data_IF_473486239515
#
_entry.id   IF_473486239515
#
_cell.length_a   1.000
_cell.length_b   1.000
_cell.length_c   1.000
_cell.angle_alpha   90.00
_cell.angle_beta   90.00
_cell.angle_gamma   90.00
#
_symmetry.space_group_name_H-M   'P 1'
#
loop_
_entity.id
_entity.type
_entity.pdbx_description
1 polymer ?
#
# COMPACT_ATOMS: atom_id res chain seq x y z
N UNK A 1 -14.86 -35.64 9.21
CA UNK A 1 -14.67 -34.46 9.29
C UNK A 1 -15.91 -33.65 9.57
N UNK A 2 -16.37 -33.83 11.21
CA UNK A 2 -17.71 -32.54 11.46
C UNK A 2 -17.72 -31.57 11.50
N UNK A 3 -18.60 -31.09 10.17
CA UNK A 3 -18.46 -29.71 9.65
C UNK A 3 -20.32 -29.05 9.85
N UNK A 4 -20.49 -29.22 10.98
CA UNK A 4 -21.91 -28.60 11.47
C UNK A 4 -21.95 -26.98 11.50
N UNK A 5 -20.98 -26.44 10.74
CA UNK A 5 -21.20 -25.13 11.03
C UNK A 5 -21.24 -24.46 9.55
N UNK A 6 -22.38 -24.61 8.59
CA UNK A 6 -23.10 -24.05 7.17
C UNK A 6 -23.06 -22.62 8.08
N UNK A 7 -21.58 -21.83 8.13
CA UNK A 7 -22.23 -20.36 7.54
C UNK A 7 -23.30 -19.89 6.39
N UNK A 8 -23.79 -19.56 6.47
CA UNK A 8 -24.48 -19.05 4.97
C UNK A 8 -23.19 -18.46 4.03
N UNK A 9 -23.09 -19.37 3.17
CA UNK A 9 -22.22 -19.24 2.30
C UNK A 9 -22.51 -18.31 0.99
N UNK A 10 -22.12 -17.06 1.04
CA UNK A 10 -22.14 -15.62 0.11
C UNK A 10 -21.05 -16.14 -1.12
N UNK A 11 -21.86 -16.40 -2.05
CA UNK A 11 -20.92 -16.43 -3.42
C UNK A 11 -19.92 -15.87 -3.63
N UNK A 12 -20.39 -14.59 -3.36
CA UNK A 12 -19.80 -13.50 -3.96
C UNK A 12 -18.62 -12.78 -2.97
N UNK A 13 -18.60 -13.84 -1.90
CA UNK A 13 -17.19 -13.22 -0.37
C UNK A 13 -16.21 -14.93 -0.77
N UNK A 14 -16.74 -16.13 -1.51
CA UNK A 14 -16.20 -16.96 -1.65
C UNK A 14 -15.49 -16.70 -3.08
N UNK A 15 -16.34 -16.11 -4.12
CA UNK A 15 -15.08 -15.98 -5.33
C UNK A 15 -14.39 -14.83 -4.86
N UNK A 16 -14.64 -13.77 -4.56
CA UNK A 16 -13.80 -12.70 -3.97
C UNK A 16 -12.19 -13.46 -3.13
N UNK A 17 -12.80 -14.20 -2.24
CA UNK A 17 -11.34 -14.70 -1.65
C UNK A 17 -10.79 -16.04 -2.02
N UNK A 18 -11.68 -16.45 -2.93
CA UNK A 18 -10.69 -17.15 -3.82
C UNK A 18 -9.88 -16.66 -5.13
N UNK A 19 -10.52 -15.54 -5.30
CA UNK A 19 -9.68 -14.56 -6.38
C UNK A 19 -9.00 -13.99 -6.16
N UNK A 20 -8.44 -13.60 -4.70
CA UNK A 20 -7.04 -13.17 -4.08
C UNK A 20 -5.90 -14.22 -3.68
N UNK A 21 -6.72 -15.42 -3.13
CA UNK A 21 -5.59 -16.58 -3.25
C UNK A 21 -5.17 -17.24 -4.56
N UNK A 22 -5.50 -16.38 -5.62
CA UNK A 22 -5.07 -16.92 -7.06
C UNK A 22 -4.49 -16.07 -8.04
N UNK A 23 -4.22 -14.77 -7.12
CA UNK A 23 -3.54 -13.44 -7.54
C UNK A 23 -2.34 -13.76 -8.68
N UNK A 24 -1.59 -14.45 -8.23
CA UNK A 24 -0.31 -14.90 -8.70
C UNK A 24 -0.31 -15.74 -9.76
N UNK A 25 -1.33 -16.38 -10.51
CA UNK A 25 -2.07 -16.72 -11.70
C UNK A 25 -2.13 -15.96 -12.52
N UNK A 26 -2.98 -14.62 -12.22
CA UNK A 26 -3.39 -13.58 -13.15
C UNK A 26 -2.35 -12.72 -12.86
N UNK A 27 -1.18 -12.89 -11.99
CA UNK A 27 0.17 -11.61 -12.55
C UNK A 27 0.74 -11.46 -13.35
N UNK A 28 1.11 -10.75 -14.44
CA UNK A 28 1.76 -10.48 -15.54
C UNK A 28 2.88 -9.27 -15.79
N UNK A 29 4.08 -10.12 -15.73
CA UNK A 29 5.26 -9.10 -16.05
C UNK A 29 5.16 -7.80 -17.50
N UNK A 30 4.07 -6.77 -17.08
CA UNK A 30 4.40 -5.30 -17.71
C UNK A 30 4.90 -4.49 -17.80
N UNK A 31 4.82 -3.65 -18.32
CA UNK A 31 5.55 -2.24 -18.00
C UNK A 31 5.33 -1.96 -16.71
N UNK A 32 3.79 -1.58 -16.74
CA UNK A 32 3.26 -1.02 -15.55
C UNK A 32 3.20 -1.22 -14.12
N UNK A 33 3.34 -2.98 -14.23
CA UNK A 33 3.68 -3.73 -12.93
C UNK A 33 5.24 -3.47 -12.55
N UNK A 34 6.37 -3.94 -13.55
CA UNK A 34 7.76 -3.42 -13.65
C UNK A 34 7.39 -2.16 -12.37
N UNK A 35 7.09 -0.82 -13.22
CA UNK A 35 7.55 0.20 -12.67
C UNK A 35 6.90 0.13 -11.19
N UNK A 36 5.60 -0.40 -10.92
CA UNK A 36 4.79 -0.35 -9.53
C UNK A 36 5.72 -1.41 -8.70
N UNK A 37 6.54 -2.26 -9.44
CA UNK A 37 7.72 -3.28 -8.19
C UNK A 37 8.91 -2.61 -7.91
N UNK A 38 9.17 -1.58 -8.95
CA UNK A 38 10.43 -0.80 -9.02
C UNK A 38 10.14 0.20 -7.88
N UNK A 39 8.98 1.04 -7.94
CA UNK A 39 8.51 2.08 -7.42
C UNK A 39 8.59 1.62 -5.43
N UNK A 40 7.41 1.00 -5.77
CA UNK A 40 7.17 0.51 -3.70
C UNK A 40 8.45 -0.67 -3.73
N UNK A 41 9.15 -1.66 -3.78
CA UNK A 41 9.66 -2.47 -3.91
C UNK A 41 11.17 -2.09 -3.57
N UNK A 42 11.56 -1.02 -4.30
CA UNK A 42 13.25 -0.26 -4.39
C UNK A 42 13.21 1.05 -3.74
N UNK A 43 12.26 2.05 -5.09
CA UNK A 43 12.36 3.43 -4.78
C UNK A 43 11.67 3.55 -3.18
N UNK A 44 10.67 3.58 -2.83
CA UNK A 44 10.35 4.38 -1.75
C UNK A 44 11.12 3.84 -0.39
N UNK A 45 11.77 2.36 -0.36
CA UNK A 45 12.22 1.71 0.80
C UNK A 45 13.84 2.45 1.02
N UNK A 46 14.07 2.88 -0.36
CA UNK A 46 15.51 3.05 -0.31
C UNK A 46 15.29 4.79 0.36
N UNK A 47 14.28 5.81 0.06
CA UNK A 47 14.22 6.98 0.19
C UNK A 47 13.86 7.35 1.51
N UNK A 48 12.97 6.23 1.73
CA UNK A 48 12.64 6.14 3.29
C UNK A 48 14.10 6.20 4.19
N UNK A 49 14.85 4.91 3.62
CA UNK A 49 16.07 4.96 4.58
C UNK A 49 17.44 6.13 4.38
N UNK A 50 17.47 6.43 3.62
CA UNK A 50 18.27 7.52 2.90
C UNK A 50 17.39 9.36 3.91
N UNK A 51 16.10 9.07 3.92
CA UNK A 51 15.50 10.35 4.68
C UNK A 51 16.27 9.79 6.33
N UNK A 52 15.72 9.12 6.72
CA UNK A 52 15.84 9.00 8.16
C UNK A 52 17.47 8.88 8.66
N UNK A 53 18.42 8.16 7.91
CA UNK A 53 19.81 8.27 7.71
C UNK A 53 20.31 9.57 8.03
N UNK A 54 19.68 10.62 7.48
CA UNK A 54 20.00 11.77 6.86
C UNK A 54 19.46 12.93 7.69
N UNK A 55 18.31 12.71 8.73
CA UNK A 55 17.37 12.99 9.51
C UNK A 55 18.54 12.67 11.04
N UNK A 56 18.68 11.53 11.00
CA UNK A 56 19.59 11.28 12.11
C UNK A 56 20.95 11.61 12.39
N UNK A 57 21.88 12.01 10.75
CA UNK A 57 22.97 12.65 10.95
C UNK A 57 23.09 14.27 10.99
N UNK A 58 21.52 14.70 10.88
CA UNK A 58 21.51 16.62 10.78
C UNK A 58 21.38 16.67 12.36
N UNK A 59 20.88 15.81 12.89
CA UNK A 59 20.69 15.43 15.41
C UNK A 59 21.74 15.96 15.65
N UNK A 60 23.29 15.10 14.67
CA UNK A 60 24.43 15.57 15.13
C UNK A 60 24.90 16.34 15.16
N UNK A 61 24.63 17.60 15.00
CA UNK A 61 24.50 18.97 14.53
C UNK A 61 25.27 19.99 12.91
N UNK A 62 24.25 19.05 12.46
CA UNK A 62 24.55 19.74 11.14
C UNK A 62 23.33 20.85 10.49
N UNK A 63 23.13 21.56 9.76
CA UNK A 63 21.95 22.36 9.50
C UNK A 63 20.87 21.70 8.53
N UNK A 64 19.90 21.68 8.57
CA UNK A 64 18.34 21.32 8.33
C UNK A 64 18.41 21.35 6.74
N UNK A 65 18.34 20.48 5.93
CA UNK A 65 18.03 20.43 4.77
C UNK A 65 16.42 19.49 4.11
N UNK A 66 15.57 20.39 4.27
CA UNK A 66 14.00 20.25 3.41
C UNK A 66 13.84 19.04 2.71
N UNK A 67 14.08 17.74 3.46
CA UNK A 67 13.73 16.80 2.59
C UNK A 67 12.72 16.34 2.81
N UNK A 68 11.86 15.49 4.08
CA UNK A 68 10.67 15.17 4.49
C UNK A 68 9.64 16.02 4.30
N UNK A 69 9.58 17.09 3.92
CA UNK A 69 8.20 18.36 4.19
C UNK A 69 7.66 17.72 2.67
N UNK A 70 7.97 17.37 1.55
CA UNK A 70 7.45 16.82 0.34
C UNK A 70 6.92 15.11 0.19
N UNK A 71 7.67 14.41 1.03
CA UNK A 71 7.13 13.01 1.30
C UNK A 71 5.97 12.74 2.56
N UNK A 72 6.20 14.07 3.22
CA UNK A 72 4.43 14.17 4.12
C UNK A 72 3.65 14.63 3.17
N UNK A 73 3.56 15.25 2.80
CA UNK A 73 2.85 16.01 2.28
C UNK A 73 2.23 14.80 0.87
N UNK A 74 3.10 14.03 0.32
CA UNK A 74 2.56 12.66 -0.95
C UNK A 74 1.88 11.48 0.25
N UNK A 75 2.32 11.48 1.33
CA UNK A 75 1.77 10.31 2.15
C UNK A 75 0.51 11.13 3.22
N UNK A 76 0.31 12.04 3.31
CA UNK A 76 -0.81 12.56 3.91
C UNK A 76 -1.68 12.90 2.18
N UNK A 77 -1.20 13.30 1.64
CA UNK A 77 -2.70 12.99 -0.18
C UNK A 77 -2.85 11.30 -0.21
N UNK A 78 -2.08 10.55 0.16
CA UNK A 78 -2.08 9.39 -0.35
C UNK A 78 -3.43 8.43 0.80
N UNK A 79 -3.14 9.14 2.03
CA UNK A 79 -4.11 8.71 2.93
C UNK A 79 -5.38 9.15 2.93
N UNK A 80 -5.65 10.53 2.66
CA UNK A 80 -6.54 10.95 2.18
C UNK A 80 -7.43 10.44 1.29
N UNK A 81 -6.54 10.38 -0.10
CA UNK A 81 -7.12 9.86 -1.09
C UNK A 81 -8.07 8.29 -0.66
N UNK A 82 -7.00 7.17 -0.13
CA UNK A 82 -7.45 6.22 0.62
C UNK A 82 -8.91 5.96 1.06
N UNK A 83 -9.06 6.93 2.43
CA UNK A 83 -9.90 7.58 3.15
C UNK A 83 -11.43 7.47 1.98
N UNK A 84 -11.23 8.81 1.41
CA UNK A 84 -12.31 8.61 0.75
C UNK A 84 -12.85 7.52 -0.31
N UNK A 85 -11.81 7.22 -0.97
CA UNK A 85 -12.08 5.88 -1.62
C UNK A 85 -12.87 5.00 -0.75
N UNK A 86 -12.42 4.83 0.31
CA UNK A 86 -13.36 3.70 1.09
C UNK A 86 -14.54 4.21 1.86
N UNK A 87 -14.83 5.54 1.77
CA UNK A 87 -15.74 5.90 2.28
C UNK A 87 -16.97 6.01 1.01
N UNK A 88 -16.58 6.45 -0.25
CA UNK A 88 -17.30 6.40 -0.98
C UNK A 88 -17.98 4.31 -1.61
N UNK A 89 -17.44 3.78 -1.06
CA UNK A 89 -18.00 2.63 -1.20
C UNK A 89 -18.82 2.39 -0.10
N UNK A 90 -19.07 3.10 1.05
CA UNK A 90 -20.16 2.81 2.09
C UNK A 90 -21.44 3.48 1.90
N UNK A 91 -21.35 4.62 1.53
CA UNK A 91 -22.55 5.65 0.77
C UNK A 91 -23.20 5.34 -0.74
N UNK A 92 -22.83 3.74 -0.97
CA UNK A 92 -23.41 3.15 -2.35
C UNK A 92 -24.44 2.10 -1.77
N UNK A 93 -24.49 2.08 -0.53
CA UNK A 93 -25.44 0.35 -0.27
C UNK A 93 -26.04 0.74 0.58
#
# INVERSE_FOLDING_TARGET
MGGGMEANKNRFIEDWSSARENLEHNFRWTRRNFALVGIFGIAIPVLVYKGIVREFDEDNGRPYRKFLLGFKLFLAQGTLDFVSSRFKIFEFG
#
